data_IF_171060822169
#
_entry.id   IF_171060822169
#
_cell.length_a   1.000
_cell.length_b   1.000
_cell.length_c   1.000
_cell.angle_alpha   90.00
_cell.angle_beta   90.00
_cell.angle_gamma   90.00
#
_symmetry.space_group_name_H-M   'P 1'
#
loop_
_entity.id
_entity.type
_entity.pdbx_description
1 polymer ?
#
# COMPACT_ATOMS: atom_id res chain seq x y z
N UNK A 1 27.62 -42.07 42.06
CA UNK A 1 28.17 -41.01 41.24
C UNK A 1 27.92 -40.88 39.83
N UNK A 2 27.05 -40.13 39.15
CA UNK A 2 27.39 -39.37 38.27
C UNK A 2 26.19 -38.67 37.42
N UNK A 3 25.62 -37.15 37.55
CA UNK A 3 25.49 -36.43 37.09
C UNK A 3 25.24 -36.52 35.24
N UNK A 4 24.05 -36.48 34.54
CA UNK A 4 23.96 -36.01 33.21
C UNK A 4 23.34 -35.40 33.06
N UNK A 5 23.05 -34.23 32.84
CA UNK A 5 21.76 -33.35 32.24
C UNK A 5 21.85 -33.06 30.93
N UNK A 6 20.79 -33.89 30.48
CA UNK A 6 20.63 -33.99 28.82
C UNK A 6 19.18 -32.65 28.83
N UNK A 7 19.85 -31.31 28.52
CA UNK A 7 19.02 -30.04 28.28
C UNK A 7 18.60 -30.06 26.76
N UNK A 8 17.98 -31.12 26.40
CA UNK A 8 17.47 -31.23 25.05
C UNK A 8 16.38 -29.55 24.11
N UNK A 9 17.05 -29.04 23.18
CA UNK A 9 16.29 -27.83 22.81
C UNK A 9 14.74 -27.78 22.83
N UNK A 10 13.89 -26.95 23.29
CA UNK A 10 12.90 -26.62 22.33
C UNK A 10 13.05 -25.88 21.33
N UNK A 11 13.17 -26.13 20.21
CA UNK A 11 12.73 -25.78 18.64
C UNK A 11 11.49 -25.73 18.60
N UNK A 12 11.63 -24.10 18.99
CA UNK A 12 10.36 -23.24 19.06
C UNK A 12 10.34 -22.93 17.23
N UNK A 13 9.81 -23.34 16.49
CA UNK A 13 10.03 -23.12 15.20
C UNK A 13 8.71 -22.10 14.74
N UNK A 14 8.59 -21.16 15.51
CA UNK A 14 7.99 -19.81 15.02
C UNK A 14 8.36 -19.65 13.68
N UNK A 15 6.99 -20.60 12.31
CA UNK A 15 7.43 -19.77 11.10
C UNK A 15 6.77 -18.22 10.90
N UNK A 16 8.09 -17.73 10.82
CA UNK A 16 7.62 -16.30 10.83
C UNK A 16 7.18 -15.96 9.57
N UNK A 17 5.91 -15.85 9.67
CA UNK A 17 5.47 -14.59 8.21
C UNK A 17 6.48 -14.20 7.66
N UNK A 18 6.84 -14.50 6.23
CA UNK A 18 7.46 -14.06 5.43
C UNK A 18 6.43 -12.42 5.18
N UNK A 19 6.30 -11.52 6.05
CA UNK A 19 5.61 -10.18 5.95
C UNK A 19 6.60 -9.55 4.53
N UNK A 20 5.83 -9.81 3.65
CA UNK A 20 6.69 -9.13 2.48
C UNK A 20 7.24 -7.38 3.10
N UNK A 21 8.31 -6.94 3.36
CA UNK A 21 8.13 -5.98 3.85
C UNK A 21 7.97 -5.16 2.69
N UNK A 22 6.84 -4.48 2.84
CA UNK A 22 6.32 -3.23 2.10
C UNK A 22 7.39 -2.40 2.95
N UNK A 23 7.73 -1.32 2.48
CA UNK A 23 8.09 0.08 3.08
C UNK A 23 6.66 0.58 3.92
N UNK A 24 6.68 0.12 5.06
CA UNK A 24 5.48 0.74 5.64
C UNK A 24 5.71 1.77 6.40
N UNK A 25 5.47 2.93 5.74
CA UNK A 25 5.99 4.42 5.78
C UNK A 25 5.13 5.15 6.68
N UNK A 26 4.42 4.51 7.32
CA UNK A 26 3.43 4.78 8.46
C UNK A 26 2.28 6.20 7.89
N UNK A 27 2.36 5.99 6.63
CA UNK A 27 1.46 7.68 6.32
C UNK A 27 0.85 6.95 4.66
N UNK A 28 -0.26 7.27 4.69
CA UNK A 28 -1.52 6.59 3.78
C UNK A 28 -2.05 7.72 2.93
N UNK A 29 -1.47 7.71 1.72
CA UNK A 29 -2.07 8.83 0.49
C UNK A 29 -4.29 7.93 0.61
N UNK A 30 -4.72 8.89 1.03
CA UNK A 30 -6.88 8.49 1.16
C UNK A 30 -7.15 9.41 -0.05
N UNK A 31 -8.02 9.01 -0.94
CA UNK A 31 -9.80 9.49 -1.52
C UNK A 31 -10.71 9.10 -0.65
N UNK A 32 -11.37 10.01 -0.12
CA UNK A 32 -12.16 10.15 0.84
C UNK A 32 -13.51 10.32 -0.48
N UNK A 33 -14.89 9.62 0.42
CA UNK A 33 -15.60 10.04 -0.31
C UNK A 33 -16.39 11.93 0.03
N UNK A 34 -17.14 12.53 -0.68
CA UNK A 34 -17.78 13.91 -0.68
C UNK A 34 -18.35 13.44 0.08
N UNK A 35 -19.25 12.37 -0.07
CA UNK A 35 -20.83 12.58 0.63
C UNK A 35 -20.76 12.18 2.30
N UNK A 36 -19.51 11.29 2.73
CA UNK A 36 -19.66 10.88 4.17
C UNK A 36 -18.59 10.32 5.01
N UNK A 37 -17.31 11.17 4.51
CA UNK A 37 -16.41 10.79 4.53
C UNK A 37 -15.56 9.44 4.71
N UNK A 38 -15.95 8.82 3.90
CA UNK A 38 -15.21 6.96 3.85
C UNK A 38 -14.30 6.96 2.91
N UNK A 39 -13.34 6.26 3.38
CA UNK A 39 -12.39 5.81 2.39
C UNK A 39 -13.01 5.31 0.99
N UNK A 40 -12.27 5.75 0.21
CA UNK A 40 -12.29 5.16 -1.32
C UNK A 40 -11.62 4.04 -1.66
N UNK A 41 -10.35 4.91 -1.48
CA UNK A 41 -9.09 4.43 -1.90
C UNK A 41 -7.68 4.31 -0.65
N UNK A 42 -7.00 3.42 -0.61
CA UNK A 42 -5.73 4.02 0.10
C UNK A 42 -4.50 3.67 -0.68
N UNK A 43 -3.31 4.33 -0.73
CA UNK A 43 -2.26 4.09 -1.34
C UNK A 43 -1.31 4.09 -0.08
N UNK A 44 -0.12 3.23 0.21
CA UNK A 44 0.81 2.83 1.25
C UNK A 44 1.96 3.62 0.98
N UNK A 45 2.46 5.03 1.82
CA UNK A 45 3.32 5.72 0.96
C UNK A 45 4.52 5.77 2.26
N UNK A 46 5.99 5.87 1.56
CA UNK A 46 7.17 5.46 2.08
C UNK A 46 7.89 6.44 3.24
N UNK A 47 6.75 7.88 2.69
CA UNK A 47 6.81 8.77 3.94
C UNK A 47 5.93 10.09 3.87
N UNK A 48 6.03 10.75 4.36
CA UNK A 48 5.38 12.08 4.33
C UNK A 48 5.04 12.88 3.26
N UNK A 49 6.68 13.28 2.91
CA UNK A 49 6.74 14.24 1.38
C UNK A 49 6.22 13.17 0.27
N UNK A 50 6.03 12.21 0.73
CA UNK A 50 5.67 11.33 -0.87
C UNK A 50 4.18 11.41 -0.60
N UNK A 51 3.53 11.04 -0.07
CA UNK A 51 2.28 11.43 0.68
C UNK A 51 1.62 12.85 0.38
N UNK A 52 2.28 13.60 0.46
CA UNK A 52 1.91 15.09 0.55
C UNK A 52 2.22 15.58 -1.22
N UNK A 53 3.50 15.00 -1.93
CA UNK A 53 3.31 15.42 -3.41
C UNK A 53 2.01 14.38 -3.88
N UNK A 54 1.40 13.52 -3.47
CA UNK A 54 0.35 13.17 -4.30
C UNK A 54 -0.79 13.58 -3.93
N UNK A 55 -0.95 14.44 -3.15
CA UNK A 55 -2.10 14.69 -2.65
C UNK A 55 -1.67 16.24 -3.70
N UNK A 56 -0.75 17.21 -4.09
CA UNK A 56 -0.61 17.96 -4.84
C UNK A 56 -0.67 17.56 -6.02
N UNK A 57 -0.06 16.74 -7.02
CA UNK A 57 -0.89 16.51 -8.01
C UNK A 57 -1.66 15.02 -8.27
N UNK A 58 -2.66 15.14 -7.74
CA UNK A 58 -4.31 15.08 -8.10
C UNK A 58 -4.85 15.77 -8.56
N UNK A 59 -5.66 15.86 -9.53
CA UNK A 59 -6.47 16.28 -10.40
C UNK A 59 -7.28 17.64 -9.55
N UNK A 60 -7.62 18.87 -10.41
CA UNK A 60 -8.21 19.78 -9.07
C UNK A 60 -9.32 19.40 -8.82
N UNK A 61 -10.54 18.94 -9.22
CA UNK A 61 -11.51 18.03 -8.93
C UNK A 61 -11.69 17.54 -7.78
N UNK A 62 -10.44 16.82 -8.01
CA UNK A 62 -10.36 15.26 -6.82
C UNK A 62 -9.68 15.77 -5.83
N UNK A 63 -8.82 16.92 -5.44
CA UNK A 63 -8.01 17.51 -4.20
C UNK A 63 -8.69 18.13 -3.02
N UNK A 64 -9.92 18.25 -3.10
CA UNK A 64 -10.44 18.38 -1.96
C UNK A 64 -10.91 17.26 -0.85
N UNK A 65 -10.95 16.07 -1.83
CA UNK A 65 -11.10 14.54 -1.49
C UNK A 65 -9.55 13.90 -0.84
N UNK A 66 -8.47 14.17 -1.41
CA UNK A 66 -7.36 13.69 -1.46
C UNK A 66 -6.37 14.17 -0.28
N UNK A 67 -6.17 13.28 0.87
CA UNK A 67 -5.45 13.93 2.40
C UNK A 67 -4.17 12.90 2.26
N UNK A 68 -3.62 13.01 3.27
CA UNK A 68 -2.58 12.45 4.26
C UNK A 68 -3.38 11.79 5.35
N UNK A 69 -2.76 10.79 5.57
CA UNK A 69 -3.12 10.08 7.17
C UNK A 69 -2.43 9.45 7.16
N UNK A 70 -1.92 8.54 8.79
CA UNK A 70 -1.05 8.35 9.68
C UNK A 70 -1.86 7.02 10.21
N UNK A 71 -3.13 7.00 9.97
CA UNK A 71 -3.84 5.78 10.25
C UNK A 71 -4.46 5.21 8.80
N UNK A 72 -3.91 3.72 8.73
CA UNK A 72 -4.16 2.43 7.65
C UNK A 72 -6.02 2.31 7.66
N UNK A 73 -6.46 2.63 7.10
CA UNK A 73 -7.84 1.47 6.76
C UNK A 73 -7.79 0.34 5.75
N UNK A 74 -6.77 -0.03 5.77
CA UNK A 74 -6.74 -1.46 4.69
C UNK A 74 -7.55 -2.51 4.81
N UNK A 75 -7.86 -2.45 6.04
CA UNK A 75 -8.47 -3.96 6.64
C UNK A 75 -10.16 -3.42 6.22
N UNK A 76 -10.38 -2.16 6.42
CA UNK A 76 -12.03 -1.81 5.48
C UNK A 76 -12.18 -1.99 4.00
N UNK A 77 -11.08 -1.60 3.43
CA UNK A 77 -11.14 -2.03 1.77
C UNK A 77 -10.94 -3.11 1.55
N UNK A 78 -11.92 -3.58 0.38
CA UNK A 78 -12.35 -5.45 -0.07
C UNK A 78 -11.22 -5.40 -1.12
N UNK A 79 -10.39 -4.52 -1.71
CA UNK A 79 -9.78 -4.83 -2.99
C UNK A 79 -8.46 -4.35 -2.91
N UNK A 80 -7.26 -4.95 -3.68
CA UNK A 80 -6.23 -4.82 -3.22
C UNK A 80 -5.65 -4.87 -4.88
N UNK A 81 -4.06 -3.90 -4.96
CA UNK A 81 -3.44 -3.65 -6.01
C UNK A 81 -2.48 -3.69 -5.44
N UNK A 82 -1.38 -4.23 -6.00
CA UNK A 82 0.66 -3.75 -5.87
C UNK A 82 1.20 -3.57 -7.11
N UNK A 83 1.66 -2.29 -7.12
CA UNK A 83 2.70 -1.97 -8.18
C UNK A 83 4.16 -1.73 -8.06
N UNK A 84 5.24 -2.16 -8.66
CA UNK A 84 6.69 -1.94 -9.00
C UNK A 84 7.04 -0.53 -9.78
N UNK A 85 7.51 0.54 -9.28
CA UNK A 85 8.56 1.44 -9.89
C UNK A 85 9.95 1.60 -9.55
N UNK A 86 10.69 1.02 -10.62
CA UNK A 86 11.89 0.90 -10.51
C UNK A 86 12.76 2.04 -11.01
N UNK A 87 12.35 3.21 -11.06
CA UNK A 87 13.07 4.11 -11.04
C UNK A 87 13.25 4.90 -9.34
N UNK A 88 11.95 4.06 -8.62
CA UNK A 88 12.07 4.90 -7.32
C UNK A 88 12.33 3.69 -6.55
N UNK A 89 13.00 2.33 -7.12
CA UNK A 89 12.93 1.13 -6.53
C UNK A 89 11.76 0.70 -5.31
N UNK A 90 10.95 0.79 -5.73
CA UNK A 90 9.45 0.69 -4.71
C UNK A 90 8.38 0.32 -4.77
N UNK A 91 7.70 0.08 -3.75
CA UNK A 91 6.16 -1.08 -4.17
C UNK A 91 5.64 -0.42 -3.59
N UNK A 92 4.31 0.28 -4.56
CA UNK A 92 2.87 0.68 -4.00
C UNK A 92 1.93 -0.20 -3.51
N UNK A 93 1.19 -0.27 -2.15
CA UNK A 93 0.02 -0.93 -2.28
C UNK A 93 -1.15 -0.24 -2.06
N UNK A 94 -1.61 -0.86 -3.46
CA UNK A 94 -3.25 0.01 -3.06
C UNK A 94 -4.34 -0.93 -2.37
N UNK A 95 -5.37 -0.51 -1.48
CA UNK A 95 -6.38 -1.01 -1.34
C UNK A 95 -7.61 0.40 -1.70
N UNK A 96 -9.07 -0.39 -2.04
CA UNK A 96 -9.90 0.07 -2.53
C UNK A 96 -11.12 -0.32 -1.82
N UNK A 97 -12.35 0.61 -2.12
CA UNK A 97 -13.49 -0.11 -1.40
C UNK A 97 -14.29 -0.76 -2.59
N UNK A 98 -14.20 -0.63 -4.02
CA UNK A 98 -14.22 -1.23 -4.99
C UNK A 98 -13.68 -1.59 -6.04
N UNK A 99 -14.25 -3.02 -7.10
CA UNK A 99 -12.88 -3.42 -7.86
C UNK A 99 -12.74 -1.85 -9.00
N UNK A 100 -13.37 -1.32 -9.02
CA UNK A 100 -13.85 -0.31 -10.31
C UNK A 100 -12.51 1.36 -9.75
N UNK A 101 -12.73 1.16 -8.25
CA UNK A 101 -11.85 2.23 -7.93
C UNK A 101 -10.43 1.74 -8.08
N UNK A 102 -10.30 0.47 -7.43
CA UNK A 102 -8.85 -0.22 -7.48
C UNK A 102 -8.29 -0.22 -8.99
N UNK A 103 -9.17 -0.68 -10.03
CA UNK A 103 -8.77 -0.15 -11.20
C UNK A 103 -8.30 1.06 -11.52
N UNK A 104 -9.00 2.11 -11.51
CA UNK A 104 -8.95 3.45 -11.95
C UNK A 104 -7.99 3.77 -11.57
N UNK A 105 -7.58 3.20 -10.02
CA UNK A 105 -6.41 3.81 -9.29
C UNK A 105 -4.70 3.10 -10.09
N UNK A 106 -4.87 1.97 -10.60
CA UNK A 106 -3.96 1.43 -11.25
C UNK A 106 -4.01 1.90 -12.66
N UNK A 107 -4.68 2.60 -13.45
CA UNK A 107 -4.68 3.07 -14.67
C UNK A 107 -4.19 4.33 -14.43
N UNK A 108 -4.76 5.07 -13.66
CA UNK A 108 -4.38 6.38 -13.19
C UNK A 108 -2.27 6.25 -12.92
N UNK A 109 -2.31 5.30 -11.93
CA UNK A 109 -0.56 5.10 -11.32
C UNK A 109 0.30 5.06 -13.33
N UNK A 110 -0.26 3.81 -13.65
CA UNK A 110 0.59 3.60 -15.12
C UNK A 110 0.34 4.77 -15.85
N UNK A 111 -0.30 5.71 -16.08
CA UNK A 111 -0.59 6.45 -17.12
C UNK A 111 0.45 7.82 -16.72
N UNK A 112 0.47 7.89 -15.42
CA UNK A 112 1.60 8.85 -14.66
C UNK A 112 2.88 8.52 -14.86
N UNK A 113 3.28 6.93 -14.82
CA UNK A 113 4.68 5.94 -14.76
C UNK A 113 4.75 6.13 -16.11
N UNK A 114 4.13 6.41 -17.16
CA UNK A 114 4.42 6.47 -18.87
C UNK A 114 5.24 7.60 -18.99
N UNK A 115 4.11 8.61 -18.52
CA UNK A 115 4.58 10.20 -18.78
C UNK A 115 5.76 10.88 -18.33
N UNK A 116 6.40 10.07 -17.41
CA UNK A 116 7.36 10.25 -16.53
C UNK A 116 8.60 9.02 -16.91
N UNK A 117 8.62 8.32 -17.91
CA UNK A 117 9.01 6.91 -18.24
C UNK A 117 9.54 6.21 -17.24
N UNK A 118 9.16 6.03 -15.65
CA UNK A 118 9.19 5.42 -14.84
C UNK A 118 9.59 4.43 -15.27
N UNK A 119 8.97 3.19 -16.11
CA UNK A 119 8.50 1.80 -16.09
C UNK A 119 8.19 1.16 -14.79
N UNK A 120 7.05 2.04 -14.60
CA UNK A 120 6.31 1.11 -13.67
C UNK A 120 5.54 0.27 -13.70
N UNK A 121 5.33 -1.06 -13.28
CA UNK A 121 4.52 -2.11 -13.57
C UNK A 121 3.69 -2.46 -13.02
N UNK A 122 2.34 -3.09 -13.15
CA UNK A 122 1.41 -3.82 -12.05
C UNK A 122 2.53 -5.41 -12.01
N UNK A 123 2.43 -5.73 -10.21
CA UNK A 123 3.17 -6.86 -9.58
C UNK A 123 1.57 -7.42 -8.95
N UNK A 124 0.59 -7.26 -8.78
CA UNK A 124 -0.63 -7.30 -8.30
C UNK A 124 -1.87 -6.93 -8.72
N UNK A 125 -2.86 -7.62 -9.83
CA UNK A 125 -3.80 -6.80 -10.01
C UNK A 125 -4.67 -6.57 -9.59
N UNK A 126 -5.93 -5.83 -9.27
CA UNK A 126 -6.81 -5.75 -8.27
C UNK A 126 -7.53 -7.14 -8.11
N UNK A 127 -7.21 -7.74 -6.74
CA UNK A 127 -7.91 -8.74 -6.06
C UNK A 127 -8.59 -8.06 -5.23
N UNK A 128 -9.80 -9.26 -5.03
CA UNK A 128 -10.35 -8.97 -3.45
C UNK A 128 -9.61 -9.67 -2.63
N UNK A 129 -9.77 -9.43 -1.01
CA UNK A 129 -8.83 -9.53 -0.32
C UNK A 129 -9.53 -10.72 0.24
#
# INVERSE_FOLDING_TARGET
MKKMVLAGMVVVAMTGCATMGGLSGGRYYQMVSPLNDTVLLQVDMASERGCNFMVANVDAEYKSFARCSRQSVAETLAWRAVTYNPVLASTFVMDAISEEACQSAIAGMLRTAAEEKSGAKVVMQCTRK
#
